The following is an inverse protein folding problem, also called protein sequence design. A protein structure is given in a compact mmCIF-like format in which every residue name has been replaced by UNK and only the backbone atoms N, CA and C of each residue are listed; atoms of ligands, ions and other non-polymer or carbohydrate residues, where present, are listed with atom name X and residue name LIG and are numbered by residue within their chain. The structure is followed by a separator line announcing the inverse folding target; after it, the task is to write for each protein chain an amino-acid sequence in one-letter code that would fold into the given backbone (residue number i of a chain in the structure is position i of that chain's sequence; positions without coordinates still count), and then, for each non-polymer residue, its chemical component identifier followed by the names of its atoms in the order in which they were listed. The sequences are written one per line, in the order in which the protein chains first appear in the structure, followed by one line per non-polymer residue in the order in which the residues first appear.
data_IF_382345661327
#
_entry.id   IF_382345661327
#
_cell.length_a   1.000
_cell.length_b   1.000
_cell.length_c   1.000
_cell.angle_alpha   90.00
_cell.angle_beta   90.00
_cell.angle_gamma   90.00
#
_symmetry.space_group_name_H-M   'P 1'
#
loop_
_entity.id
_entity.type
_entity.pdbx_description
1 polymer ?
#
# COMPACT_ATOMS: atom_id res chain seq x y z
N UNK A 1 -50.97 62.44 32.68
CA UNK A 1 -51.78 62.69 33.90
C UNK A 1 -52.67 63.32 34.47
N UNK A 2 -52.99 64.65 33.44
CA UNK A 2 -54.24 65.33 33.14
C UNK A 2 -55.58 65.31 32.79
N UNK A 3 -55.93 63.61 32.47
CA UNK A 3 -57.00 63.44 31.80
C UNK A 3 -57.95 62.68 33.18
N UNK A 4 -57.18 61.77 33.73
CA UNK A 4 -57.27 60.79 34.92
C UNK A 4 -58.31 61.47 35.75
N UNK A 5 -57.10 62.61 36.47
CA UNK A 5 -57.81 63.37 37.45
C UNK A 5 -59.16 63.67 37.48
N UNK A 6 -59.84 64.66 36.08
CA UNK A 6 -60.67 65.07 35.81
C UNK A 6 -62.01 64.00 35.92
N UNK A 7 -61.73 62.85 35.69
CA UNK A 7 -62.71 61.34 35.64
C UNK A 7 -63.23 61.57 37.05
N UNK A 8 -62.23 61.18 37.94
CA UNK A 8 -62.14 60.85 39.59
C UNK A 8 -62.98 61.63 39.94
N UNK A 9 -63.04 63.43 39.97
CA UNK A 9 -63.42 64.82 40.24
C UNK A 9 -64.64 64.55 39.83
N UNK A 10 -65.46 64.00 38.58
CA UNK A 10 -66.60 64.18 38.39
C UNK A 10 -67.45 62.96 38.92
N UNK A 11 -66.71 61.50 39.06
CA UNK A 11 -67.36 59.94 40.10
C UNK A 11 -67.93 60.71 41.15
N UNK A 12 -66.71 61.35 41.76
CA UNK A 12 -67.14 62.19 43.49
C UNK A 12 -67.78 63.28 43.29
N UNK A 13 -68.15 64.09 42.51
CA UNK A 13 -69.46 64.74 42.57
C UNK A 13 -70.78 64.48 42.24
N UNK A 14 -70.61 63.12 41.10
CA UNK A 14 -71.77 62.41 41.06
C UNK A 14 -72.10 61.41 42.62
N UNK A 15 -71.33 60.93 43.11
CA UNK A 15 -71.45 60.26 44.31
C UNK A 15 -72.00 61.50 45.75
N UNK A 16 -71.56 62.52 45.18
CA UNK A 16 -71.98 63.32 46.36
C UNK A 16 -73.26 63.88 46.30
N UNK A 17 -73.72 64.21 45.06
CA UNK A 17 -75.33 64.63 44.40
C UNK A 17 -76.19 63.58 45.23
N UNK A 18 -75.59 62.02 45.27
CA UNK A 18 -77.18 61.48 45.31
C UNK A 18 -77.22 60.83 46.48
N UNK A 19 -75.86 61.18 47.82
CA UNK A 19 -76.00 61.22 48.87
C UNK A 19 -76.85 62.62 49.77
N UNK A 20 -76.57 63.20 49.07
CA UNK A 20 -76.91 65.02 49.65
C UNK A 20 -78.75 65.20 48.73
N UNK A 21 -79.23 64.02 47.96
CA UNK A 21 -80.41 63.62 47.36
C UNK A 21 -81.26 63.27 48.50
N UNK A 22 -80.63 61.86 49.31
CA UNK A 22 -80.78 61.09 50.38
C UNK A 22 -81.50 61.60 52.09
N UNK A 23 -80.32 62.81 51.91
CA UNK A 23 -80.07 63.61 53.10
C UNK A 23 -81.18 64.70 53.33
N UNK A 24 -82.06 65.12 52.14
CA UNK A 24 -82.64 66.23 51.94
C UNK A 24 -84.47 65.67 51.93
N UNK A 25 -85.03 64.44 52.13
CA UNK A 25 -86.47 64.16 51.67
C UNK A 25 -87.32 64.10 50.52
N UNK A 26 -85.96 64.05 49.45
CA UNK A 26 -87.14 64.39 48.29
C UNK A 26 -87.17 63.13 47.44
N UNK A 27 -87.99 61.71 47.93
CA UNK A 27 -88.10 60.96 47.31
C UNK A 27 -89.71 60.88 47.08
N UNK A 28 -90.40 60.63 45.89
CA UNK A 28 -91.56 60.67 44.98
C UNK A 28 -92.29 59.48 45.91
N UNK A 29 -93.43 59.10 46.23
CA UNK A 29 -93.95 58.76 46.89
C UNK A 29 -94.82 57.00 45.88
N UNK A 30 -94.13 56.80 45.03
CA UNK A 30 -94.49 56.15 44.08
C UNK A 30 -93.83 54.26 44.52
N UNK A 31 -92.76 54.41 45.21
CA UNK A 31 -91.97 53.34 45.77
C UNK A 31 -92.04 52.44 47.47
N UNK A 32 -93.31 53.19 47.79
CA UNK A 32 -93.82 52.68 48.97
C UNK A 32 -95.09 51.43 48.66
N UNK A 33 -95.19 51.04 47.21
CA UNK A 33 -96.27 50.07 47.64
C UNK A 33 -95.74 48.72 46.85
N UNK A 34 -93.92 48.35 47.04
CA UNK A 34 -93.35 47.25 46.61
C UNK A 34 -92.50 46.62 48.03
N UNK A 35 -93.24 46.97 49.39
CA UNK A 35 -92.88 46.85 50.43
C UNK A 35 -94.28 46.45 52.02
N UNK A 36 -95.24 46.23 50.68
CA UNK A 36 -96.60 45.85 51.48
C UNK A 36 -96.23 44.38 51.70
N UNK A 37 -95.87 43.03 52.03
CA UNK A 37 -96.48 41.96 51.91
C UNK A 37 -97.93 41.50 52.46
N UNK A 38 -98.79 40.56 51.54
CA UNK A 38 -99.86 40.21 52.22
C UNK A 38 -99.32 38.57 52.26
N UNK A 39 -99.60 38.37 53.55
CA UNK A 39 -99.37 36.58 54.39
C UNK A 39 -100.63 36.08 53.66
N UNK A 40 -100.22 34.84 53.00
CA UNK A 40 -100.62 33.63 52.97
C UNK A 40 -102.73 33.34 51.88
N UNK A 41 -102.29 33.41 51.09
CA UNK A 41 -102.84 31.61 50.40
C UNK A 41 -102.17 30.79 50.07
N UNK A 42 -102.10 29.52 50.67
CA UNK A 42 -101.85 27.97 50.79
C UNK A 42 -102.12 27.79 49.38
N UNK A 43 -101.18 27.68 48.22
CA UNK A 43 -101.49 27.34 47.21
C UNK A 43 -99.95 26.34 47.11
N UNK A 44 -100.20 24.64 47.85
CA UNK A 44 -99.09 23.60 47.73
C UNK A 44 -98.94 23.41 45.93
N UNK A 45 -97.57 23.96 45.75
CA UNK A 45 -97.22 23.65 44.36
C UNK A 45 -95.39 22.82 44.56
N UNK A 46 -95.94 21.52 45.42
CA UNK A 46 -94.44 21.35 45.05
C UNK A 46 -93.88 21.10 43.85
N UNK A 47 -93.45 21.87 43.25
CA UNK A 47 -92.41 21.42 41.72
C UNK A 47 -91.09 21.46 42.72
N UNK A 48 -90.66 20.00 42.18
CA UNK A 48 -89.38 19.72 42.67
C UNK A 48 -88.76 20.82 41.94
N UNK A 49 -87.54 20.78 42.78
CA UNK A 49 -86.28 21.86 42.04
C UNK A 49 -85.89 20.47 41.00
N UNK A 50 -84.93 20.36 39.90
CA UNK A 50 -84.73 19.80 39.32
C UNK A 50 -83.48 19.44 39.93
N UNK A 51 -82.99 18.56 40.61
CA UNK A 51 -81.93 18.43 40.62
C UNK A 51 -80.86 18.79 39.58
N UNK A 52 -80.20 19.85 39.76
CA UNK A 52 -79.40 19.90 38.71
C UNK A 52 -78.32 18.52 38.82
N UNK A 53 -78.37 17.44 37.83
CA UNK A 53 -77.67 16.09 37.88
C UNK A 53 -76.33 16.70 37.38
N UNK A 54 -75.89 17.13 39.00
CA UNK A 54 -73.89 17.20 39.03
C UNK A 54 -73.76 15.62 38.53
N UNK A 55 -74.11 15.25 37.67
CA UNK A 55 -73.61 13.80 36.70
C UNK A 55 -72.04 14.63 36.19
N UNK A 56 -71.16 14.16 36.97
CA UNK A 56 -69.82 15.11 36.54
C UNK A 56 -69.12 15.72 36.15
N UNK A 57 -68.83 17.05 35.61
CA UNK A 57 -67.91 17.17 34.93
C UNK A 57 -66.73 16.99 35.48
N UNK A 58 -66.15 15.40 35.48
CA UNK A 58 -65.18 14.46 35.76
C UNK A 58 -64.03 15.41 35.03
N UNK A 59 -63.06 16.26 35.64
CA UNK A 59 -61.80 16.61 34.95
C UNK A 59 -61.11 16.26 33.86
N UNK A 60 -61.56 16.46 33.04
CA UNK A 60 -60.62 15.34 31.80
C UNK A 60 -59.19 15.72 31.59
N UNK A 61 -58.07 15.17 31.14
CA UNK A 61 -56.68 15.23 30.72
C UNK A 61 -56.56 15.50 29.60
N UNK A 62 -56.78 16.81 29.39
CA UNK A 62 -56.13 17.65 28.13
C UNK A 62 -55.08 17.80 28.06
N UNK A 63 -54.02 18.10 26.56
CA UNK A 63 -52.97 18.38 26.59
C UNK A 63 -53.22 18.85 24.31
N UNK A 64 -52.76 20.09 24.46
CA UNK A 64 -51.60 20.23 23.25
C UNK A 64 -50.60 19.60 22.81
N UNK A 65 -50.82 19.19 21.51
CA UNK A 65 -49.52 17.95 20.82
C UNK A 65 -49.64 18.97 19.36
N UNK A 66 -48.48 18.28 19.33
CA UNK A 66 -48.00 18.65 17.75
C UNK A 66 -47.44 16.99 17.19
N UNK A 67 -48.26 17.36 15.76
CA UNK A 67 -47.91 16.19 14.95
C UNK A 67 -46.44 16.48 14.40
N UNK A 68 -45.58 15.01 14.32
CA UNK A 68 -44.65 15.15 14.18
C UNK A 68 -43.79 13.40 13.45
N UNK A 69 -43.03 13.50 12.56
CA UNK A 69 -42.54 12.73 11.56
C UNK A 69 -41.59 11.35 12.83
N UNK A 70 -41.95 10.04 12.45
CA UNK A 70 -41.23 8.94 13.39
C UNK A 70 -39.70 8.95 13.43
N UNK A 71 -38.95 9.34 12.12
CA UNK A 71 -37.63 10.41 12.37
C UNK A 71 -37.45 11.29 11.62
N UNK A 72 -36.83 12.26 11.97
CA UNK A 72 -36.37 13.64 11.32
C UNK A 72 -34.71 13.53 11.70
N UNK A 73 -34.24 14.10 10.58
CA UNK A 73 -32.51 14.54 10.63
C UNK A 73 -32.46 15.58 9.90
N UNK A 74 -31.51 16.35 10.89
CA UNK A 74 -30.74 17.85 9.74
C UNK A 74 -29.29 17.27 9.70
N UNK A 75 -29.92 16.98 7.96
CA UNK A 75 -28.65 16.68 7.58
C UNK A 75 -27.23 17.38 6.82
N UNK A 76 -26.23 17.61 7.35
CA UNK A 76 -24.92 18.54 7.08
C UNK A 76 -24.06 17.60 5.84
N UNK A 77 -23.32 18.83 5.34
CA UNK A 77 -22.06 18.57 4.82
C UNK A 77 -20.68 18.06 5.71
N UNK A 78 -19.93 16.80 5.32
CA UNK A 78 -19.03 16.04 6.03
C UNK A 78 -17.52 17.32 5.41
N UNK A 79 -17.86 17.40 4.16
CA UNK A 79 -16.62 18.40 3.64
C UNK A 79 -16.99 19.89 3.46
N UNK A 80 -15.93 20.94 3.78
CA UNK A 80 -17.00 22.36 3.27
C UNK A 80 -16.25 22.46 1.54
N UNK A 81 -17.03 23.40 1.28
CA UNK A 81 -16.73 23.36 -0.41
C UNK A 81 -17.96 24.71 -0.90
N UNK A 82 -18.03 24.86 -2.17
CA UNK A 82 -18.90 25.47 -2.70
C UNK A 82 -20.39 24.37 -3.09
N UNK A 83 -21.11 24.39 -3.26
CA UNK A 83 -22.50 23.99 -3.28
C UNK A 83 -22.36 23.56 -5.41
N UNK A 84 -21.80 23.00 -5.83
CA UNK A 84 -21.77 22.96 -7.38
C UNK A 84 -23.23 22.51 -7.84
N UNK A 85 -24.02 21.69 -7.21
CA UNK A 85 -25.32 20.81 -7.47
C UNK A 85 -26.43 20.91 -6.25
N UNK A 86 -27.82 21.03 -6.36
CA UNK A 86 -28.72 21.02 -5.55
C UNK A 86 -29.79 19.86 -6.37
N UNK A 87 -29.71 18.43 -5.71
CA UNK A 87 -30.68 17.78 -6.74
C UNK A 87 -31.90 17.59 -6.05
N UNK A 88 -32.53 18.15 -5.29
CA UNK A 88 -33.80 18.03 -4.63
C UNK A 88 -34.38 19.39 -4.28
N UNK A 89 -35.55 19.32 -4.14
CA UNK A 89 -36.61 20.95 -3.61
C UNK A 89 -37.41 20.24 -2.16
N UNK A 90 -37.65 21.71 -1.27
CA UNK A 90 -38.85 21.43 -0.82
C UNK A 90 -39.92 20.81 -1.19
N UNK A 91 -40.56 19.75 -0.23
CA UNK A 91 -41.82 19.14 -0.45
C UNK A 91 -41.23 17.68 -1.35
N UNK A 92 -39.98 17.15 -2.09
CA UNK A 92 -39.46 16.45 -2.89
C UNK A 92 -39.31 15.04 -1.56
N UNK A 93 -39.97 13.86 -2.57
CA UNK A 93 -39.42 12.72 -1.67
C UNK A 93 -38.60 12.14 -2.43
N UNK A 94 -37.94 11.28 -1.41
CA UNK A 94 -36.51 10.81 -1.52
C UNK A 94 -36.57 9.51 -0.90
N UNK A 95 -35.41 8.37 -1.45
CA UNK A 95 -34.93 7.20 -1.40
C UNK A 95 -33.92 7.17 -0.26
N UNK A 96 -33.64 6.21 0.48
CA UNK A 96 -32.16 5.79 1.38
C UNK A 96 -31.20 6.34 0.05
N UNK A 97 -30.02 6.79 0.14
CA UNK A 97 -29.09 6.82 -0.88
C UNK A 97 -29.49 8.06 -1.93
N UNK A 98 -30.24 8.69 -1.99
CA UNK A 98 -30.54 9.67 -3.14
C UNK A 98 -29.67 10.92 -2.87
N UNK A 99 -29.51 11.59 -4.12
CA UNK A 99 -28.42 12.26 -3.91
C UNK A 99 -29.38 13.66 -3.61
N UNK A 100 -28.89 14.47 -2.95
CA UNK A 100 -29.45 15.79 -2.17
C UNK A 100 -28.74 16.99 -2.62
N UNK A 101 -27.31 17.11 -2.41
CA UNK A 101 -26.27 17.80 -2.33
C UNK A 101 -25.07 17.69 -2.77
N UNK A 102 -24.27 18.23 -4.10
CA UNK A 102 -23.42 18.28 -4.42
C UNK A 102 -22.06 19.19 -4.46
N UNK A 103 -20.87 19.14 -3.63
CA UNK A 103 -19.73 20.45 -3.81
C UNK A 103 -18.86 20.16 -5.05
N UNK A 104 -18.70 20.95 -5.27
CA UNK A 104 -17.38 20.97 -6.24
C UNK A 104 -16.24 20.18 -5.76
N UNK A 105 -16.03 19.18 -6.96
CA UNK A 105 -15.49 17.59 -6.18
C UNK A 105 -13.98 17.72 -7.58
N UNK A 106 -14.06 18.83 -8.00
CA UNK A 106 -12.55 18.79 -9.17
C UNK A 106 -11.47 18.57 -8.38
N UNK A 107 -11.13 19.19 -7.45
CA UNK A 107 -10.21 18.52 -6.52
C UNK A 107 -9.85 17.41 -5.93
N UNK A 108 -10.95 17.19 -5.66
CA UNK A 108 -11.11 15.42 -4.74
C UNK A 108 -11.26 14.60 -6.32
N UNK A 109 -11.77 14.48 -7.00
CA UNK A 109 -11.32 13.61 -8.02
C UNK A 109 -9.72 13.91 -8.84
N UNK A 110 -9.04 14.70 -8.90
CA UNK A 110 -7.78 14.79 -9.04
C UNK A 110 -7.09 14.00 -8.28
N UNK A 111 -7.21 14.22 -6.99
CA UNK A 111 -6.85 13.65 -5.74
C UNK A 111 -7.27 12.06 -5.91
N UNK A 112 -8.09 11.57 -6.24
CA UNK A 112 -8.17 10.03 -6.40
C UNK A 112 -7.52 9.86 -7.50
N UNK A 113 -7.16 10.80 -9.05
CA UNK A 113 -6.81 10.10 -10.11
C UNK A 113 -4.72 9.92 -8.94
N UNK A 114 -4.50 10.84 -8.86
CA UNK A 114 -3.23 10.82 -8.67
C UNK A 114 -3.12 9.66 -8.08
N UNK A 115 -3.85 9.40 -6.55
CA UNK A 115 -3.42 7.99 -5.69
C UNK A 115 -3.69 7.07 -6.76
N UNK A 116 -4.70 6.82 -7.38
CA UNK A 116 -4.86 5.50 -8.55
C UNK A 116 -3.40 5.87 -9.18
N UNK A 117 -2.74 6.44 -9.54
CA UNK A 117 -1.27 6.41 -10.19
C UNK A 117 -0.54 5.99 -9.55
N UNK A 118 -0.17 6.58 -8.13
CA UNK A 118 0.64 6.23 -7.26
C UNK A 118 0.62 4.39 -6.91
N UNK A 119 -0.99 4.00 -6.95
CA UNK A 119 -1.02 2.58 -6.46
C UNK A 119 -0.44 1.87 -7.32
N UNK A 120 -0.66 2.16 -9.06
CA UNK A 120 -0.26 1.26 -10.30
C UNK A 120 1.19 1.46 -9.93
N UNK A 121 2.10 2.59 -10.15
CA UNK A 121 3.29 2.58 -9.58
C UNK A 121 3.62 1.41 -8.81
N UNK A 122 3.55 1.60 -7.18
CA UNK A 122 3.61 0.74 -6.28
C UNK A 122 3.69 -0.87 -6.88
N UNK A 123 2.18 -0.84 -7.40
CA UNK A 123 2.36 -2.52 -8.16
C UNK A 123 3.05 -2.72 -9.72
N UNK A 124 3.75 -2.22 -9.87
CA UNK A 124 4.69 -2.14 -11.19
C UNK A 124 5.85 -2.12 -10.56
N UNK A 125 6.47 -1.76 -9.38
CA UNK A 125 7.19 -1.67 -8.75
C UNK A 125 7.36 -3.34 -7.68
N UNK A 126 6.49 -3.50 -7.31
CA UNK A 126 6.43 -5.10 -6.78
C UNK A 126 6.49 -5.92 -7.63
N UNK A 127 5.82 -6.05 -9.15
CA UNK A 127 6.23 -6.79 -10.06
C UNK A 127 7.30 -7.01 -10.33
N UNK A 128 7.98 -5.83 -10.37
CA UNK A 128 9.31 -5.81 -10.76
C UNK A 128 10.40 -6.17 -10.02
N UNK A 129 9.56 -6.64 -8.61
CA UNK A 129 10.65 -7.12 -7.64
C UNK A 129 10.27 -8.60 -7.30
N UNK A 130 9.56 -8.81 -7.70
CA UNK A 130 8.92 -10.26 -7.99
C UNK A 130 9.39 -11.13 -8.77
N UNK A 131 9.16 -10.47 -10.58
CA UNK A 131 10.33 -11.43 -11.32
C UNK A 131 11.30 -11.17 -11.35
N UNK A 132 12.25 -10.53 -10.54
CA UNK A 132 13.49 -10.63 -10.41
C UNK A 132 14.50 -10.34 -11.39
N UNK A 133 15.51 -11.28 -11.24
CA UNK A 133 16.14 -11.11 -12.37
C UNK A 133 15.91 -11.67 -13.77
N UNK A 134 16.21 -10.81 -14.90
CA UNK A 134 15.78 -11.04 -16.03
C UNK A 134 16.48 -12.24 -16.74
N UNK A 135 15.81 -12.98 -18.00
CA UNK A 135 16.23 -14.21 -18.28
C UNK A 135 17.81 -13.94 -19.19
N UNK A 136 17.93 -12.82 -19.67
CA UNK A 136 19.27 -12.56 -20.16
C UNK A 136 20.19 -11.97 -18.97
N UNK A 137 19.73 -11.98 -18.26
CA UNK A 137 20.98 -11.82 -16.68
C UNK A 137 21.08 -12.84 -16.45
N UNK A 138 20.12 -13.96 -16.24
CA UNK A 138 20.56 -15.05 -16.09
C UNK A 138 21.39 -15.98 -17.01
N UNK A 139 21.36 -15.74 -18.93
CA UNK A 139 21.87 -16.21 -19.45
C UNK A 139 23.68 -15.85 -19.61
N UNK A 140 23.66 -14.80 -19.03
CA UNK A 140 24.45 -14.49 -19.10
C UNK A 140 25.56 -15.00 -17.79
N UNK A 141 25.32 -14.80 -17.00
CA UNK A 141 25.76 -15.63 -15.42
C UNK A 141 25.76 -17.51 -15.82
N UNK A 142 24.91 -17.74 -16.65
CA UNK A 142 25.12 -18.99 -16.91
C UNK A 142 26.38 -19.24 -17.98
N UNK A 143 26.29 -18.67 -19.40
CA UNK A 143 27.66 -18.18 -19.83
C UNK A 143 28.76 -18.46 -19.18
N UNK A 144 29.02 -17.17 -18.20
CA UNK A 144 30.23 -16.75 -17.30
C UNK A 144 30.51 -18.08 -16.98
N UNK A 145 29.87 -18.79 -15.86
CA UNK A 145 29.95 -20.12 -14.85
C UNK A 145 30.56 -21.14 -16.13
N UNK A 146 29.96 -21.60 -17.47
CA UNK A 146 30.02 -22.63 -18.41
C UNK A 146 31.66 -21.77 -19.02
N UNK A 147 32.16 -20.68 -19.08
CA UNK A 147 33.16 -20.19 -19.42
C UNK A 147 34.41 -20.59 -17.97
N UNK A 148 34.15 -20.08 -17.28
CA UNK A 148 35.07 -20.34 -15.97
C UNK A 148 34.94 -21.87 -15.71
N UNK A 149 34.66 -22.91 -15.93
CA UNK A 149 34.11 -24.23 -16.14
C UNK A 149 35.54 -24.91 -16.81
N UNK A 150 35.23 -24.32 -18.37
CA UNK A 150 35.82 -24.68 -19.36
C UNK A 150 37.63 -24.24 -19.06
N UNK A 151 37.67 -23.16 -18.04
CA UNK A 151 38.66 -22.80 -17.63
C UNK A 151 39.64 -23.92 -16.82
N UNK A 152 38.66 -23.91 -16.19
CA UNK A 152 39.25 -24.81 -14.78
C UNK A 152 39.19 -26.19 -15.51
N UNK A 153 38.43 -26.87 -16.66
CA UNK A 153 38.99 -28.67 -16.90
C UNK A 153 40.38 -28.28 -17.73
N UNK A 154 40.28 -26.75 -18.43
CA UNK A 154 41.87 -26.88 -19.37
C UNK A 154 42.74 -26.73 -18.06
N UNK A 155 42.76 -25.99 -17.07
CA UNK A 155 43.85 -26.24 -16.32
C UNK A 155 43.95 -27.87 -15.48
N UNK A 156 43.16 -28.04 -15.37
CA UNK A 156 43.31 -29.56 -14.56
C UNK A 156 43.62 -30.64 -15.16
N UNK A 157 43.85 -30.65 -16.51
CA UNK A 157 44.43 -31.35 -17.55
C UNK A 157 45.69 -30.85 -18.00
N UNK A 158 45.81 -29.71 -17.81
CA UNK A 158 47.36 -29.14 -18.25
C UNK A 158 48.00 -29.61 -16.95
N UNK A 159 47.48 -29.75 -15.85
CA UNK A 159 48.32 -30.56 -14.43
C UNK A 159 48.43 -31.86 -14.18
N UNK A 160 47.48 -32.71 -15.55
CA UNK A 160 47.66 -34.11 -15.50
C UNK A 160 48.77 -34.93 -15.08
N UNK A 161 48.69 -36.13 -14.18
CA UNK A 161 50.20 -36.36 -14.13
C UNK A 161 50.71 -36.89 -15.67
N UNK A 162 50.22 -36.72 -16.95
CA UNK A 162 50.58 -37.36 -17.60
C UNK A 162 51.14 -35.89 -18.63
N UNK A 163 50.86 -34.70 -18.27
CA UNK A 163 52.20 -33.93 -18.66
C UNK A 163 52.84 -33.54 -18.23
N UNK A 164 52.83 -33.51 -16.65
CA UNK A 164 54.22 -33.59 -16.06
C UNK A 164 55.24 -34.94 -15.81
N UNK A 165 54.90 -35.41 -16.79
CA UNK A 165 55.73 -36.68 -16.99
C UNK A 165 56.65 -36.43 -18.26
N UNK A 166 55.48 -35.86 -18.93
CA UNK A 166 56.31 -35.28 -20.37
C UNK A 166 57.09 -34.08 -19.86
N UNK A 167 57.23 -33.83 -18.99
CA UNK A 167 58.35 -32.23 -18.90
C UNK A 167 59.50 -33.04 -18.29
N UNK A 168 58.98 -34.06 -16.87
CA UNK A 168 60.24 -34.96 -16.71
C UNK A 168 61.43 -35.90 -18.18
N UNK A 169 60.26 -36.33 -18.73
CA UNK A 169 61.20 -36.85 -19.37
C UNK A 169 61.87 -35.97 -20.33
N UNK A 170 61.32 -35.08 -20.78
CA UNK A 170 62.22 -34.02 -21.19
C UNK A 170 63.46 -33.40 -20.71
N UNK A 171 63.44 -32.96 -19.06
CA UNK A 171 64.97 -33.25 -18.29
C UNK A 171 65.27 -34.48 -17.89
N UNK A 172 64.79 -35.71 -18.59
CA UNK A 172 65.51 -36.64 -18.25
C UNK A 172 66.70 -36.50 -19.55
N UNK A 173 65.80 -36.37 -20.72
CA UNK A 173 66.81 -36.55 -21.90
C UNK A 173 68.00 -35.18 -21.99
N UNK A 174 67.82 -34.29 -21.52
CA UNK A 174 68.26 -33.18 -21.56
C UNK A 174 69.57 -33.57 -20.57
N UNK A 175 69.23 -34.54 -19.68
CA UNK A 175 70.12 -34.78 -18.44
C UNK A 175 71.26 -35.53 -19.09
N UNK A 176 70.74 -36.64 -19.93
CA UNK A 176 71.68 -37.96 -20.40
C UNK A 176 72.40 -37.42 -21.65
N UNK A 177 71.91 -36.49 -22.50
CA UNK A 177 72.71 -35.79 -22.98
C UNK A 177 74.06 -34.78 -22.44
N UNK A 178 73.73 -34.09 -21.80
CA UNK A 178 74.95 -33.12 -20.49
C UNK A 178 75.80 -34.66 -20.16
N UNK A 179 75.29 -35.42 -19.22
CA UNK A 179 76.08 -36.48 -19.04
C UNK A 179 76.65 -37.52 -20.30
N UNK A 180 76.58 -37.62 -21.35
CA UNK A 180 76.64 -38.00 -22.62
C UNK A 180 78.16 -37.22 -22.84
N UNK A 181 77.68 -36.17 -23.25
CA UNK A 181 78.72 -35.18 -23.57
C UNK A 181 80.42 -35.07 -22.05
N UNK A 182 79.48 -34.64 -20.90
CA UNK A 182 80.67 -34.90 -20.05
C UNK A 182 81.73 -35.93 -19.45
N UNK A 183 80.78 -37.43 -19.97
CA UNK A 183 81.58 -38.30 -19.93
C UNK A 183 82.53 -38.49 -21.12
N UNK A 184 83.00 -37.78 -21.94
CA UNK A 184 83.68 -38.02 -23.18
C UNK A 184 82.95 -39.30 -24.00
N UNK A 185 84.54 -39.59 -25.30
CA UNK A 185 84.42 -40.36 -25.73
C UNK A 185 84.67 -41.70 -24.61
N UNK A 186 84.14 -42.31 -25.16
CA UNK A 186 84.02 -43.87 -25.00
C UNK A 186 85.23 -44.85 -24.98
N UNK A 187 86.25 -45.24 -24.12
CA UNK A 187 87.88 -45.84 -24.58
C UNK A 187 87.92 -46.84 -25.30
N UNK A 188 86.66 -47.11 -25.93
CA UNK A 188 86.65 -48.10 -27.24
C UNK A 188 86.28 -47.21 -28.71
N UNK A 189 85.80 -46.21 -28.48
CA UNK A 189 86.17 -45.32 -29.53
C UNK A 189 87.42 -44.86 -29.40
N UNK A 190 87.88 -44.43 -28.28
CA UNK A 190 89.55 -43.95 -28.41
C UNK A 190 90.48 -45.22 -28.96
N UNK A 191 90.13 -46.20 -28.85
CA UNK A 191 90.59 -47.56 -28.86
C UNK A 191 90.73 -47.65 -30.08
N UNK A 192 89.30 -47.69 -31.34
CA UNK A 192 89.60 -47.60 -32.70
C UNK A 192 89.58 -46.17 -32.95
N UNK A 193 90.00 -45.18 -32.86
CA UNK A 193 90.61 -44.25 -33.68
C UNK A 193 92.05 -44.43 -33.13
N UNK A 194 92.37 -44.58 -32.88
CA UNK A 194 93.93 -45.08 -32.75
C UNK A 194 94.68 -46.07 -33.11
N UNK A 195 93.47 -47.08 -33.82
CA UNK A 195 93.70 -48.19 -34.40
C UNK A 195 93.85 -47.73 -35.80
N UNK A 196 92.78 -46.98 -36.01
CA UNK A 196 92.74 -46.39 -37.60
C UNK A 196 93.56 -45.30 -37.51
N UNK A 197 94.14 -44.36 -36.93
CA UNK A 197 95.69 -43.97 -37.25
C UNK A 197 97.05 -44.91 -37.68
N UNK A 198 96.62 -46.12 -36.58
CA UNK A 198 97.99 -47.14 -37.13
C UNK A 198 98.00 -47.91 -38.53
N UNK A 199 96.95 -47.79 -38.90
CA UNK A 199 96.49 -48.61 -39.85
C UNK A 199 96.22 -47.54 -41.10
N UNK A 200 96.37 -46.27 -40.70
CA UNK A 200 96.46 -45.12 -41.69
C UNK A 200 98.23 -45.16 -41.91
N UNK A 201 98.78 -45.01 -40.98
CA UNK A 201 100.55 -44.83 -40.88
C UNK A 201 100.95 -46.26 -41.90
N UNK A 202 100.19 -47.12 -41.44
CA UNK A 202 101.04 -48.49 -42.30
C UNK A 202 100.60 -48.45 -43.24
N UNK A 203 99.77 -47.59 -44.21
CA UNK A 203 99.28 -47.63 -45.52
C UNK A 203 100.23 -46.62 -46.25
N UNK A 204 100.55 -45.49 -45.31
CA UNK A 204 101.73 -44.32 -45.78
C UNK A 204 102.91 -44.66 -46.05
N UNK A 205 103.50 -45.58 -45.04
CA UNK A 205 104.56 -46.41 -44.86
C UNK A 205 105.25 -47.27 -46.49
N UNK A 206 103.81 -47.95 -46.75
CA UNK A 206 103.72 -48.64 -47.80
C UNK A 206 103.51 -47.94 -49.17
N UNK A 207 103.11 -47.03 -49.14
CA UNK A 207 102.66 -46.10 -50.30
C UNK A 207 104.06 -45.45 -50.46
N UNK A 208 105.10 -44.70 -49.34
CA UNK A 208 106.30 -44.16 -49.40
C UNK A 208 107.11 -44.81 -49.99
N UNK A 209 107.35 -46.34 -49.73
CA UNK A 209 107.96 -47.35 -49.84
C UNK A 209 108.15 -47.73 -51.21
N UNK A 210 106.85 -47.67 -51.94
CA UNK A 210 106.52 -47.54 -53.30
C UNK A 210 107.25 -46.72 -54.08
N UNK A 211 106.38 -45.39 -53.95
CA UNK A 211 107.44 -44.00 -54.08
C UNK A 211 109.15 -43.85 -54.14
N UNK A 212 109.40 -44.07 -52.95
CA UNK A 212 110.72 -44.04 -52.98
C UNK A 212 111.41 -45.09 -54.04
N UNK A 213 111.13 -46.10 -54.38
CA UNK A 213 111.30 -46.99 -55.38
C UNK A 213 111.81 -46.02 -56.90
N UNK A 214 110.57 -45.54 -57.18
CA UNK A 214 110.61 -45.12 -58.25
C UNK A 214 110.56 -42.99 -58.53
N UNK A 215 111.04 -42.71 -57.37
CA UNK A 215 111.16 -41.38 -57.18
C UNK A 215 112.81 -40.70 -57.70
N UNK A 216 113.19 -41.22 -58.88
CA UNK A 216 114.35 -40.87 -59.15
C UNK A 216 113.93 -41.27 -60.55
N UNK A 217 112.98 -41.07 -61.54
CA UNK A 217 112.57 -41.53 -62.90
C UNK A 217 111.79 -40.16 -63.25
N UNK A 218 112.19 -39.78 -64.61
CA UNK A 218 111.68 -38.18 -65.18
C UNK A 218 110.11 -37.62 -64.75
N UNK A 219 109.35 -39.01 -64.62
CA UNK A 219 107.78 -39.18 -64.62
C UNK A 219 107.34 -39.49 -63.53
N UNK A 220 108.02 -39.76 -62.25
CA UNK A 220 107.63 -39.86 -61.21
C UNK A 220 106.51 -39.55 -60.46
N UNK A 221 106.19 -38.51 -60.67
CA UNK A 221 105.13 -37.16 -60.07
C UNK A 221 103.40 -38.04 -60.65
N UNK A 222 103.30 -38.08 -62.45
CA UNK A 222 102.25 -38.79 -62.82
C UNK A 222 101.95 -40.21 -62.43
N UNK A 223 102.66 -40.99 -61.76
CA UNK A 223 102.44 -42.35 -61.85
C UNK A 223 101.61 -42.85 -60.45
N UNK A 224 100.78 -43.96 -60.55
CA UNK A 224 99.49 -43.97 -59.64
C UNK A 224 100.42 -43.82 -58.52
N UNK A 225 101.75 -44.80 -58.16
CA UNK A 225 102.62 -44.59 -56.98
C UNK A 225 102.48 -43.55 -56.12
N UNK A 226 102.85 -42.38 -56.83
CA UNK A 226 102.68 -40.68 -56.51
C UNK A 226 101.03 -40.20 -55.86
N UNK A 227 100.25 -40.73 -56.47
CA UNK A 227 98.69 -40.29 -56.47
C UNK A 227 98.35 -41.29 -54.94
N UNK A 228 98.74 -42.51 -54.61
CA UNK A 228 98.75 -43.25 -53.40
C UNK A 228 99.42 -42.54 -52.79
N UNK A 229 100.25 -42.13 -52.95
CA UNK A 229 101.28 -41.98 -51.77
C UNK A 229 100.93 -40.06 -51.08
N UNK A 230 100.09 -39.53 -51.89
CA UNK A 230 99.44 -38.61 -51.62
C UNK A 230 97.83 -39.02 -50.95
N UNK A 231 97.27 -39.79 -51.31
CA UNK A 231 95.92 -40.48 -51.04
C UNK A 231 96.56 -40.96 -49.28
N UNK A 232 97.30 -41.84 -49.28
CA UNK A 232 97.66 -42.35 -47.79
C UNK A 232 98.39 -41.07 -46.70
N UNK A 233 98.49 -39.87 -47.20
CA UNK A 233 99.16 -38.55 -46.72
C UNK A 233 97.83 -38.06 -45.77
N UNK A 234 96.62 -37.86 -47.24
CA UNK A 234 95.56 -37.20 -46.90
C UNK A 234 94.61 -38.05 -45.70
N UNK A 235 94.85 -39.44 -46.00
CA UNK A 235 93.65 -40.81 -44.61
C UNK A 235 94.92 -40.49 -43.72
N UNK A 236 95.86 -40.37 -43.52
CA UNK A 236 96.89 -40.33 -42.28
C UNK A 236 96.47 -38.56 -41.31
N UNK A 237 96.39 -37.95 -42.08
CA UNK A 237 96.03 -36.78 -41.72
C UNK A 237 94.76 -36.47 -41.11
N UNK A 238 93.76 -37.03 -41.87
CA UNK A 238 92.07 -36.98 -41.82
C UNK A 238 91.93 -38.12 -40.48
N UNK A 239 92.70 -39.08 -40.36
CA UNK A 239 92.97 -39.98 -38.89
C UNK A 239 93.16 -39.43 -37.85
N UNK A 240 94.22 -38.62 -37.82
CA UNK A 240 95.38 -37.70 -36.95
C UNK A 240 94.17 -37.28 -36.84
N UNK A 241 93.44 -36.04 -37.50
CA UNK A 241 92.51 -34.52 -37.25
C UNK A 241 91.66 -35.70 -36.19
N UNK A 242 90.86 -36.75 -36.69
CA UNK A 242 89.64 -37.45 -35.73
C UNK A 242 89.89 -37.92 -34.49
N UNK A 243 90.91 -38.05 -34.42
CA UNK A 243 91.79 -39.08 -33.18
C UNK A 243 91.64 -37.59 -32.11
N UNK A 244 92.09 -36.59 -32.67
CA UNK A 244 92.45 -35.42 -31.58
C UNK A 244 91.25 -34.56 -31.77
N UNK A 245 90.57 -34.57 -32.42
CA UNK A 245 88.76 -33.94 -31.92
C UNK A 245 88.42 -34.96 -31.25
N UNK A 246 88.59 -36.17 -31.02
CA UNK A 246 88.17 -37.05 -29.85
C UNK A 246 88.46 -36.52 -28.65
N UNK A 247 89.81 -36.56 -28.38
CA UNK A 247 90.50 -36.00 -27.54
C UNK A 247 90.84 -34.87 -26.84
N UNK A 248 90.12 -33.85 -27.72
CA UNK A 248 90.25 -32.80 -27.32
C UNK A 248 89.03 -32.80 -26.91
N UNK A 249 87.97 -33.57 -26.81
CA UNK A 249 86.43 -33.49 -26.00
C UNK A 249 85.39 -32.14 -26.53
N UNK A 250 84.29 -32.46 -25.73
CA UNK A 250 83.46 -31.32 -26.17
C UNK A 250 84.10 -29.98 -26.12
N UNK A 251 83.23 -29.06 -26.87
CA UNK A 251 83.33 -27.42 -26.59
C UNK A 251 83.57 -27.32 -25.86
N UNK A 252 83.62 -26.16 -24.87
CA UNK A 252 82.72 -25.54 -23.84
C UNK A 252 81.44 -24.45 -24.59
N UNK A 253 81.11 -24.05 -25.69
CA UNK A 253 79.75 -24.10 -25.64
C UNK A 253 78.91 -25.23 -26.10
N UNK A 254 79.50 -26.55 -26.21
CA UNK A 254 78.51 -27.16 -26.69
C UNK A 254 78.36 -27.80 -24.78
N UNK A 255 78.93 -27.96 -23.95
CA UNK A 255 78.84 -28.14 -22.60
C UNK A 255 78.05 -26.81 -22.25
N UNK A 256 78.10 -25.79 -22.27
CA UNK A 256 77.01 -24.61 -21.81
C UNK A 256 75.90 -24.94 -22.70
N UNK A 257 75.67 -25.22 -23.76
CA UNK A 257 74.77 -25.21 -24.63
C UNK A 257 73.77 -26.31 -24.14
N UNK A 258 74.25 -27.24 -23.40
CA UNK A 258 73.58 -28.97 -22.88
C UNK A 258 73.07 -28.47 -21.74
N UNK A 259 73.99 -27.80 -20.93
CA UNK A 259 74.10 -26.84 -19.14
C UNK A 259 72.25 -26.44 -19.65
N UNK A 260 72.40 -25.22 -20.18
CA UNK A 260 71.06 -24.25 -20.39
C UNK A 260 69.88 -25.44 -21.11
N UNK A 261 70.28 -26.22 -21.84
CA UNK A 261 69.00 -27.26 -21.82
C UNK A 261 68.38 -28.00 -20.61
N UNK A 262 69.21 -28.05 -19.72
CA UNK A 262 68.85 -28.84 -18.53
C UNK A 262 68.21 -28.18 -17.49
N UNK A 263 68.66 -26.76 -17.56
CA UNK A 263 68.46 -25.55 -16.99
C UNK A 263 66.82 -24.88 -17.30
N UNK A 264 66.88 -25.18 -18.80
CA UNK A 264 65.37 -24.61 -19.31
C UNK A 264 64.26 -25.67 -18.72
N UNK A 265 64.64 -26.95 -18.99
CA UNK A 265 63.61 -28.03 -18.52
C UNK A 265 63.32 -28.39 -17.21
N UNK A 266 64.47 -28.16 -16.27
CA UNK A 266 64.20 -28.15 -14.87
C UNK A 266 63.58 -26.56 -14.44
N UNK A 267 63.49 -25.66 -14.88
CA UNK A 267 62.63 -24.33 -14.41
C UNK A 267 60.97 -24.69 -15.06
N UNK A 268 61.09 -25.46 -16.36
CA UNK A 268 59.63 -25.52 -16.79
C UNK A 268 59.20 -26.74 -16.16
N UNK A 269 59.82 -27.65 -15.59
CA UNK A 269 59.25 -28.80 -14.80
C UNK A 269 58.81 -28.05 -13.28
N UNK A 270 59.76 -27.04 -12.84
CA UNK A 270 59.05 -26.36 -11.45
C UNK A 270 58.14 -25.88 -11.24
N UNK A 271 58.47 -24.92 -12.88
CA UNK A 271 57.18 -23.91 -13.08
C UNK A 271 55.83 -24.63 -12.99
N UNK A 272 55.70 -26.24 -13.54
CA UNK A 272 54.69 -26.89 -13.52
C UNK A 272 54.22 -27.22 -12.08
N UNK A 273 55.23 -28.04 -11.96
CA UNK A 273 54.32 -28.64 -10.03
C UNK A 273 54.17 -27.10 -9.19
N UNK A 274 55.18 -26.14 -9.32
CA UNK A 274 54.54 -25.41 -8.48
C UNK A 274 53.17 -23.89 -8.83
N UNK A 275 52.66 -23.87 -10.46
CA UNK A 275 52.27 -23.07 -10.14
C UNK A 275 50.40 -24.09 -10.85
N UNK A 276 50.91 -24.95 -11.27
CA UNK A 276 49.87 -25.48 -11.49
C UNK A 276 48.99 -25.61 -10.54
N UNK A 277 49.11 -26.09 -8.84
CA UNK A 277 47.87 -26.50 -8.02
C UNK A 277 47.26 -24.69 -7.56
N UNK A 278 48.52 -23.89 -7.56
CA UNK A 278 47.50 -22.63 -7.43
C UNK A 278 46.67 -22.37 -8.53
N UNK A 279 46.78 -22.21 -9.83
CA UNK A 279 46.25 -21.63 -10.79
C UNK A 279 45.15 -22.20 -10.83
N UNK A 280 45.09 -23.92 -10.38
CA UNK A 280 43.43 -25.11 -10.67
C UNK A 280 43.15 -24.30 -9.32
N UNK A 281 43.87 -23.73 -8.26
CA UNK A 281 43.10 -23.82 -7.10
C UNK A 281 41.93 -21.70 -7.65
N UNK A 282 42.53 -20.94 -7.91
CA UNK A 282 42.50 -19.93 -8.46
C UNK A 282 40.92 -20.34 -9.72
N UNK A 283 41.28 -21.22 -10.49
CA UNK A 283 39.95 -21.41 -11.41
C UNK A 283 39.21 -22.19 -10.76
N UNK A 284 39.10 -22.79 -9.67
CA UNK A 284 37.83 -23.18 -8.84
C UNK A 284 37.57 -22.53 -7.98
N UNK A 285 37.83 -21.10 -7.89
CA UNK A 285 37.56 -20.16 -7.00
C UNK A 285 36.54 -19.73 -7.98
N UNK A 286 37.27 -19.21 -8.83
CA UNK A 286 36.19 -18.66 -10.24
C UNK A 286 35.07 -19.01 -10.52
N UNK A 287 34.92 -20.78 -10.01
CA UNK A 287 34.01 -21.44 -10.83
C UNK A 287 32.71 -21.24 -9.88
N UNK A 288 33.38 -21.25 -8.57
CA UNK A 288 32.53 -21.08 -7.55
C UNK A 288 32.21 -19.72 -7.56
N UNK A 289 32.83 -18.42 -7.79
CA UNK A 289 32.29 -17.41 -7.65
C UNK A 289 31.19 -17.55 -8.82
N UNK A 290 31.36 -17.79 -9.59
CA UNK A 290 30.51 -17.55 -11.11
C UNK A 290 29.00 -18.53 -10.49
N UNK A 291 29.32 -19.78 -10.06
CA UNK A 291 28.10 -20.45 -9.48
C UNK A 291 27.31 -19.52 -8.25
N UNK A 292 28.02 -18.90 -7.48
CA UNK A 292 27.59 -18.24 -6.14
C UNK A 292 26.90 -16.42 -7.00
N UNK A 293 27.05 -16.15 -7.79
CA UNK A 293 26.76 -15.39 -8.94
C UNK A 293 25.14 -15.45 -9.75
N UNK A 294 25.49 -16.64 -10.13
CA UNK A 294 23.80 -17.00 -10.97
C UNK A 294 23.31 -18.02 -9.99
N UNK A 295 23.54 -18.48 -8.69
CA UNK A 295 22.62 -18.95 -7.68
C UNK A 295 21.90 -17.16 -7.29
N UNK A 296 22.60 -16.07 -6.95
CA UNK A 296 21.90 -15.12 -6.49
C UNK A 296 21.13 -14.55 -7.11
N UNK A 297 21.32 -14.60 -8.40
CA UNK A 297 20.50 -13.93 -9.89
C UNK A 297 18.97 -14.97 -9.75
N UNK A 298 19.08 -16.50 -9.89
CA UNK A 298 18.16 -17.23 -9.45
C UNK A 298 17.21 -17.38 -8.37
N UNK A 299 17.69 -16.91 -7.10
CA UNK A 299 16.87 -16.89 -5.78
C UNK A 299 15.87 -15.57 -6.00
N UNK A 300 16.42 -14.56 -6.88
CA UNK A 300 15.20 -13.74 -6.96
C UNK A 300 15.71 -12.19 -5.83
N UNK A 301 14.23 -11.86 -5.91
CA UNK A 301 14.44 -11.07 -4.90
C UNK A 301 14.23 -11.25 -3.31
N UNK A 302 14.98 -10.78 -2.22
CA UNK A 302 14.98 -11.15 -0.91
C UNK A 302 13.34 -10.99 -0.40
N UNK A 303 12.96 -11.82 0.27
CA UNK A 303 11.65 -11.42 1.20
C UNK A 303 11.31 -10.21 1.52
N UNK A 304 12.76 -9.79 1.92
CA UNK A 304 12.62 -8.54 3.00
C UNK A 304 12.45 -7.04 1.47
N UNK A 305 13.05 -7.01 0.59
CA UNK A 305 12.59 -6.59 -0.60
C UNK A 305 11.02 -6.68 -1.23
N UNK A 306 10.95 -7.97 -1.26
CA UNK A 306 9.14 -8.19 -1.45
C UNK A 306 8.08 -7.83 -0.39
N UNK A 307 8.69 -7.93 0.74
CA UNK A 307 7.62 -6.96 1.67
C UNK A 307 7.69 -6.00 1.82
N UNK A 308 8.52 -5.47 1.40
CA UNK A 308 9.22 -3.41 1.28
C UNK A 308 7.95 -2.92 0.43
N UNK A 309 8.41 -3.66 -0.66
CA UNK A 309 7.30 -3.52 -1.77
C UNK A 309 5.69 -3.51 -1.91
N UNK A 310 5.28 -4.43 -1.23
CA UNK A 310 3.81 -5.06 -0.23
C UNK A 310 3.38 -4.07 0.68
N UNK A 311 4.38 -3.57 1.17
CA UNK A 311 3.92 -2.14 2.09
C UNK A 311 3.89 -0.95 1.52
N UNK A 312 4.90 -0.68 0.33
CA UNK A 312 4.48 0.30 -0.41
C UNK A 312 3.09 0.06 -1.35
N UNK A 313 2.71 -0.64 -1.68
CA UNK A 313 1.33 -0.79 -2.32
C UNK A 313 0.27 -0.73 -1.30
N UNK A 314 0.31 -1.41 -0.05
CA UNK A 314 -0.54 -1.35 0.79
C UNK A 314 -1.26 0.04 1.48
N UNK A 315 0.07 1.38 1.19
CA UNK A 315 0.15 2.57 1.68
C UNK A 315 -0.40 3.35 0.78
N UNK A 316 -0.37 2.93 -0.54
CA UNK A 316 -0.73 3.74 -1.84
C UNK A 316 -2.38 3.19 -1.66
N UNK A 317 -2.62 1.71 -1.54
CA UNK A 317 -4.48 1.77 -1.45
C UNK A 317 -4.46 2.56 -0.54
N UNK A 318 -4.03 2.42 0.74
CA UNK A 318 -4.93 3.16 1.87
C UNK A 318 -4.74 5.11 1.52
N UNK A 319 -4.12 5.75 0.95
CA UNK A 319 -4.02 6.54 0.21
C UNK A 319 -5.35 6.53 -0.86
N UNK A 320 -5.07 6.03 -1.66
CA UNK A 320 -6.58 5.94 -2.56
C UNK A 320 -7.80 5.68 -2.01
N UNK A 321 -8.07 4.57 -0.99
CA UNK A 321 -9.34 4.81 0.00
C UNK A 321 -9.43 5.98 0.77
N UNK A 322 -8.45 6.91 1.12
CA UNK A 322 -8.34 8.18 1.92
C UNK A 322 -9.24 9.46 0.54
N UNK A 323 -8.67 9.27 -0.19
CA UNK A 323 -8.97 10.34 -1.80
C UNK A 323 -10.49 9.94 -2.00
N UNK A 324 -10.78 8.99 -1.93
CA UNK A 324 -11.81 8.03 -2.73
C UNK A 324 -13.19 8.52 -0.88
N UNK A 325 -12.92 8.79 0.15
CA UNK A 325 -13.76 9.07 1.09
C UNK A 325 -13.53 10.49 0.69
N UNK A 326 -12.61 11.44 1.21
CA UNK A 326 -13.04 12.52 0.52
C UNK A 326 -13.59 13.17 -0.77
N UNK A 327 -13.66 12.36 -1.53
CA UNK A 327 -14.72 11.95 -2.96
C UNK A 327 -16.36 12.24 -2.42
N UNK A 328 -16.52 11.02 -1.66
CA UNK A 328 -17.58 10.84 -1.24
C UNK A 328 -18.37 11.77 -0.10
N UNK A 329 -17.33 12.56 0.49
CA UNK A 329 -18.00 13.65 1.51
C UNK A 329 -18.33 14.72 0.81
N UNK A 330 -17.81 15.29 -0.69
CA UNK A 330 -18.44 16.15 -1.31
C UNK A 330 -20.08 15.85 -2.05
N UNK A 331 -20.38 14.59 -1.69
CA UNK A 331 -21.63 14.19 -1.77
C UNK A 331 -22.62 14.29 -0.29
N UNK A 332 -23.96 14.82 -0.41
CA UNK A 332 -24.87 14.53 0.76
C UNK A 332 -26.01 13.73 0.12
N UNK A 333 -26.24 12.53 0.89
CA UNK A 333 -26.94 11.14 0.61
C UNK A 333 -27.98 10.85 1.80
N UNK A 334 -29.16 11.02 1.21
CA UNK A 334 -30.43 10.75 2.27
C UNK A 334 -29.87 9.33 3.32
N UNK A 335 -30.01 9.47 4.81
CA UNK A 335 -29.91 8.46 5.38
C UNK A 335 -30.71 7.24 5.52
N UNK A 336 -32.02 7.70 4.64
CA UNK A 336 -33.34 7.11 4.94
C UNK A 336 -34.25 7.58 4.11
N UNK A 337 -35.61 6.90 3.50
CA UNK A 337 -36.47 7.40 2.77
C UNK A 337 -37.57 8.45 3.43
N UNK A 338 -37.90 9.63 2.46
CA UNK A 338 -38.74 10.45 3.36
C UNK A 338 -39.43 11.84 2.08
N UNK A 339 -39.49 12.58 3.06
CA UNK A 339 -39.81 14.12 2.13
C UNK A 339 -39.43 14.59 2.86
N UNK A 340 -38.12 16.09 1.96
CA UNK A 340 -37.26 16.97 2.02
C UNK A 340 -38.22 18.01 2.55
N UNK A 341 -37.87 18.61 4.00
CA UNK A 341 -38.92 19.89 4.54
C UNK A 341 -38.27 21.31 4.17
N UNK A 342 -37.18 21.13 4.21
CA UNK A 342 -36.22 22.14 4.13
C UNK A 342 -34.77 22.24 3.23
N UNK A 343 -34.47 22.85 2.32
CA UNK A 343 -33.21 23.06 1.65
C UNK A 343 -32.73 24.42 1.90
N UNK A 344 -31.51 24.62 2.99
CA UNK A 344 -31.28 25.65 3.68
C UNK A 344 -29.74 25.89 2.36
N UNK A 345 -29.79 25.44 1.59
CA UNK A 345 -28.17 25.93 0.52
C UNK A 345 -28.56 26.06 -1.12
N UNK A 346 -27.76 27.12 -1.85
CA UNK A 346 -28.25 27.35 -2.64
C UNK A 346 -26.93 27.16 -3.47
N UNK A 347 -27.24 26.92 -4.86
CA UNK A 347 -26.00 26.57 -5.71
C UNK A 347 -25.02 27.88 -5.91
N UNK A 348 -23.47 27.73 -5.86
CA UNK A 348 -22.30 28.91 -5.90
C UNK A 348 -22.55 29.19 -4.33
N UNK A 349 -23.00 28.75 -3.00
CA UNK A 349 -22.72 29.01 -1.52
C UNK A 349 -21.93 28.33 -1.58
N UNK A 350 -21.49 29.21 -0.34
CA UNK A 350 -20.18 28.39 0.26
C UNK A 350 -20.78 27.58 1.68
N UNK A 351 -20.59 26.07 1.58
CA UNK A 351 -21.51 25.68 3.26
C UNK A 351 -19.78 24.81 3.82
N UNK A 352 -20.14 24.96 4.97
CA UNK A 352 -19.04 24.58 6.16
C UNK A 352 -19.35 23.26 6.64
N UNK A 353 -18.85 22.73 6.88
CA UNK A 353 -19.09 21.09 8.11
C UNK A 353 -19.72 21.86 9.44
N UNK A 354 -21.17 20.94 9.56
CA UNK A 354 -21.79 21.09 10.59
C UNK A 354 -22.79 22.48 10.35
N UNK A 355 -22.85 23.12 9.50
CA UNK A 355 -23.99 23.48 9.11
C UNK A 355 -25.27 22.67 8.35
N UNK A 356 -26.63 23.41 8.80
CA UNK A 356 -27.45 22.52 8.49
C UNK A 356 -28.05 22.52 6.50
N UNK A 357 -27.69 21.71 6.50
CA UNK A 357 -27.89 21.88 4.59
C UNK A 357 -29.55 21.19 4.42
N UNK A 358 -30.12 20.33 4.85
CA UNK A 358 -31.31 19.84 4.50
C UNK A 358 -31.78 19.35 5.77
N UNK A 359 -32.92 19.27 5.52
CA UNK A 359 -34.14 18.88 6.54
C UNK A 359 -34.84 17.81 6.15
N UNK A 360 -34.45 16.09 6.68
CA UNK A 360 -35.49 15.29 6.32
C UNK A 360 -36.02 14.26 7.24
N UNK A 361 -37.28 14.15 6.93
CA UNK A 361 -38.63 13.82 7.61
C UNK A 361 -39.07 12.54 7.19
N UNK A 362 -39.08 11.13 7.51
CA UNK A 362 -39.55 10.21 7.73
C UNK A 362 -41.21 10.50 7.68
N UNK A 363 -41.85 9.94 6.73
CA UNK A 363 -43.60 10.85 6.85
C UNK A 363 -44.37 9.22 6.20
N UNK A 364 -43.65 8.06 6.83
CA UNK A 364 -44.17 6.81 6.73
C UNK A 364 -45.45 6.80 8.29
N UNK A 365 -45.04 7.34 8.80
CA UNK A 365 -46.34 7.83 10.25
C UNK A 365 -46.08 8.65 10.70
N UNK A 366 -46.93 8.89 11.03
CA UNK A 366 -47.47 10.12 11.95
C UNK A 366 -47.22 9.58 13.68
N UNK A 367 -46.20 10.82 14.67
CA UNK A 367 -46.35 10.59 15.73
C UNK A 367 -47.21 11.80 16.24
N UNK A 368 -47.73 11.58 17.17
CA UNK A 368 -48.57 13.11 18.39
C UNK A 368 -47.68 13.04 19.23
N UNK A 369 -47.20 14.15 19.20
CA UNK A 369 -46.12 14.71 20.81
C UNK A 369 -47.29 15.51 21.61
N UNK A 370 -47.22 15.28 22.81
CA UNK A 370 -48.05 16.70 23.55
C UNK A 370 -46.58 17.58 24.20
N UNK A 371 -47.45 18.72 24.19
CA UNK A 371 -46.39 19.86 24.51
C UNK A 371 -46.58 20.79 25.64
N UNK A 372 -47.77 20.27 26.94
CA UNK A 372 -48.22 21.00 27.85
C UNK A 372 -48.53 19.70 28.94
N UNK A 373 -48.62 18.90 28.81
CA UNK A 373 -48.59 18.02 29.58
C UNK A 373 -48.18 18.18 30.96
N UNK A 374 -48.77 18.58 32.20
CA UNK A 374 -48.12 19.01 33.38
C UNK A 374 -47.69 17.54 34.11
N UNK A 375 -46.80 18.20 35.31
CA UNK A 375 -46.31 16.62 36.14
C UNK A 375 -47.95 16.30 36.93
N UNK A 376 -48.82 17.21 37.47
CA UNK A 376 -49.91 16.60 37.66
C UNK A 376 -51.25 15.85 37.14
N UNK A 377 -50.93 15.64 35.84
CA UNK A 377 -51.89 15.43 34.81
C UNK A 377 -51.05 14.05 34.01
N UNK A 378 -49.72 13.98 33.92
CA UNK A 378 -48.90 12.95 33.51
C UNK A 378 -48.92 11.39 34.17
N UNK A 379 -49.42 11.71 35.21
CA UNK A 379 -49.34 10.39 36.86
C UNK A 379 -50.43 9.82 36.43
N UNK A 380 -51.61 10.71 35.67
CA UNK A 380 -53.19 9.44 35.20
C UNK A 380 -53.03 9.06 33.82
N UNK A 381 -51.66 9.00 32.94
CA UNK A 381 -51.51 8.52 31.59
C UNK A 381 -50.24 7.75 31.82
N UNK A 382 -50.84 6.40 31.58
CA UNK A 382 -50.06 4.82 31.02
C UNK A 382 -49.58 4.34 30.18
N UNK A 383 -48.38 4.37 29.75
CA UNK A 383 -48.94 3.31 28.46
C UNK A 383 -49.10 2.61 28.01
N UNK A 384 -50.05 2.42 26.38
CA UNK A 384 -51.00 1.76 26.23
C UNK A 384 -52.61 2.22 26.45
N UNK A 385 -52.66 3.77 27.01
CA UNK A 385 -53.97 4.12 27.18
C UNK A 385 -54.84 4.53 26.10
N UNK A 386 -56.05 4.01 25.73
CA UNK A 386 -56.68 4.59 24.31
C UNK A 386 -56.94 6.06 24.66
N UNK A 387 -56.66 7.07 24.03
CA UNK A 387 -56.48 8.67 23.42
C UNK A 387 -57.16 9.04 22.18
N UNK A 388 -57.85 10.16 21.85
CA UNK A 388 -58.70 11.04 21.28
C UNK A 388 -57.79 11.94 20.76
N UNK A 389 -57.41 12.14 19.51
CA UNK A 389 -56.60 13.38 18.87
C UNK A 389 -57.46 13.89 18.04
N UNK A 390 -57.47 15.21 18.45
CA UNK A 390 -58.71 16.34 17.32
C UNK A 390 -57.48 17.10 16.62
N UNK A 391 -57.73 17.91 15.53
CA UNK A 391 -56.59 18.98 15.12
C UNK A 391 -57.02 20.29 14.68
N UNK A 392 -56.42 20.81 14.92
CA UNK A 392 -56.93 22.73 15.06
C UNK A 392 -57.39 22.99 13.44
N UNK A 393 -56.76 22.33 12.56
CA UNK A 393 -56.37 22.80 11.01
C UNK A 393 -57.52 21.54 10.43
N UNK A 394 -58.00 20.62 10.76
CA UNK A 394 -58.96 19.53 10.48
C UNK A 394 -59.96 19.30 11.54
N UNK A 395 -61.08 20.43 11.60
CA UNK A 395 -61.96 20.05 12.47
C UNK A 395 -62.89 18.70 12.66
N UNK A 396 -62.83 18.52 11.50
CA UNK A 396 -63.95 17.16 11.26
C UNK A 396 -63.03 15.81 10.91
N UNK A 397 -61.96 16.04 11.61
CA UNK A 397 -60.76 14.65 11.92
C UNK A 397 -60.43 14.35 12.93
N UNK A 398 -61.17 13.05 13.65
CA UNK A 398 -60.69 12.87 15.18
C UNK A 398 -60.43 11.37 14.46
N UNK A 399 -59.06 11.39 15.31
CA UNK A 399 -58.39 10.45 14.74
C UNK A 399 -58.11 9.54 16.42
N UNK A 400 -58.28 8.20 16.54
CA UNK A 400 -57.94 7.32 17.69
C UNK A 400 -56.83 6.87 17.71
N UNK A 401 -55.75 7.24 19.22
CA UNK A 401 -54.51 6.80 19.01
C UNK A 401 -54.52 5.68 20.33
N UNK A 402 -53.05 5.29 20.61
CA UNK A 402 -52.52 4.92 22.19
C UNK A 402 -51.70 5.53 22.09
N UNK A 403 -51.38 5.32 23.63
CA UNK A 403 -49.86 6.54 24.38
C UNK A 403 -48.96 5.27 23.98
N UNK A 404 -47.87 5.21 23.49
CA UNK A 404 -46.78 4.24 23.17
C UNK A 404 -45.81 4.31 24.14
N UNK A 405 -45.52 5.15 24.58
CA UNK A 405 -44.49 5.70 25.79
C UNK A 405 -44.79 7.29 26.26
N UNK A 406 -43.94 7.37 27.09
CA UNK A 406 -44.10 8.91 28.15
C UNK A 406 -42.48 9.01 28.12
N UNK A 407 -42.25 10.15 27.64
CA UNK A 407 -40.38 10.45 27.67
C UNK A 407 -40.75 10.58 29.25
N UNK A 408 -38.89 10.09 29.95
CA UNK A 408 -38.95 9.97 31.32
C UNK A 408 -38.35 11.35 31.74
N UNK A 409 -37.98 12.44 30.83
CA UNK A 409 -37.38 13.72 31.02
C UNK A 409 -38.49 14.86 31.01
N UNK A 410 -38.90 15.74 32.34
CA UNK A 410 -39.66 16.73 32.20
C UNK A 410 -38.99 17.91 31.53
N UNK A 411 -39.65 18.76 31.08
CA UNK A 411 -39.10 20.06 30.46
C UNK A 411 -39.82 21.71 31.14
N UNK A 412 -38.93 22.35 31.83
CA UNK A 412 -39.70 23.25 31.95
C UNK A 412 -40.35 24.33 30.78
N UNK A 413 -41.40 24.54 30.92
CA UNK A 413 -42.63 25.43 29.88
C UNK A 413 -43.15 26.63 30.64
N UNK A 414 -42.77 27.45 30.41
CA UNK A 414 -43.42 28.73 31.13
C UNK A 414 -43.02 29.08 33.02
N UNK A 415 -42.16 28.29 33.88
CA UNK A 415 -42.53 27.79 34.64
C UNK A 415 -42.90 26.75 35.36
N UNK A 416 -43.71 25.75 35.11
CA UNK A 416 -44.34 24.82 34.90
C UNK A 416 -44.02 23.45 34.16
N UNK A 417 -43.71 22.47 35.11
CA UNK A 417 -43.08 21.15 34.59
C UNK A 417 -43.75 20.40 33.42
N UNK A 418 -43.17 20.19 32.23
CA UNK A 418 -44.40 19.78 31.60
C UNK A 418 -43.76 18.18 30.86
N UNK A 419 -44.07 17.12 30.38
CA UNK A 419 -43.60 15.88 29.98
C UNK A 419 -44.15 15.81 28.41
N UNK A 420 -43.59 15.45 27.75
CA UNK A 420 -44.13 14.88 26.29
C UNK A 420 -44.34 13.14 26.16
N UNK A 421 -45.43 13.02 26.04
CA UNK A 421 -45.96 11.93 25.90
C UNK A 421 -46.27 11.41 24.38
N UNK A 422 -45.67 10.49 23.79
CA UNK A 422 -46.06 10.05 22.72
C UNK A 422 -46.87 9.28 22.12
N UNK A 423 -47.94 9.92 21.44
CA UNK A 423 -49.02 8.89 20.79
C UNK A 423 -49.02 8.49 19.26
N UNK A 424 -49.31 7.38 19.41
CA UNK A 424 -49.13 6.79 18.03
C UNK A 424 -51.05 6.52 17.63
N UNK A 425 -51.16 7.08 16.48
CA UNK A 425 -52.58 7.56 15.79
C UNK A 425 -52.57 5.98 15.31
N UNK A 426 -53.93 5.23 15.74
CA UNK A 426 -54.39 4.29 14.89
C UNK A 426 -54.71 4.01 13.25
N UNK A 427 -54.57 5.37 12.40
CA UNK A 427 -54.55 5.09 11.47
C UNK A 427 -54.09 6.60 10.99
N UNK A 428 -53.17 6.63 9.96
CA UNK A 428 -52.75 8.06 9.11
C UNK A 428 -53.75 8.44 8.22
N UNK A 429 -53.71 10.25 8.36
CA UNK A 429 -54.34 10.46 6.85
C UNK A 429 -53.22 11.38 6.68
N UNK A 430 -53.19 11.53 5.12
CA UNK A 430 -52.39 12.06 4.34
C UNK A 430 -52.57 13.73 4.51
N UNK A 431 -53.44 14.05 4.69
CA UNK A 431 -53.92 15.87 5.37
C UNK A 431 -53.05 16.31 6.76
N UNK A 432 -52.47 15.38 7.19
CA UNK A 432 -51.93 15.12 8.37
C UNK A 432 -50.29 15.82 8.13
N UNK A 433 -49.79 17.57 8.28
CA UNK A 433 -48.51 18.15 7.85
C UNK A 433 -48.25 18.44 9.43
N UNK A 434 -46.24 17.70 9.15
CA UNK A 434 -45.26 18.19 10.05
C UNK A 434 -45.48 19.77 10.52
N UNK A 435 -45.86 19.60 12.13
CA UNK A 435 -45.73 20.80 13.21
C UNK A 435 -47.09 21.31 13.39
N UNK A 436 -47.80 20.55 12.95
CA UNK A 436 -49.33 20.87 12.98
C UNK A 436 -49.96 20.71 14.32
N UNK A 437 -50.72 21.56 14.47
CA UNK A 437 -51.58 21.55 16.40
C UNK A 437 -52.35 20.54 15.88
N UNK A 438 -52.55 19.80 17.17
CA UNK A 438 -53.96 18.88 17.71
C UNK A 438 -53.63 18.85 19.18
N UNK A 439 -54.51 18.58 19.69
CA UNK A 439 -55.39 18.28 21.13
C UNK A 439 -55.58 16.69 21.20
N UNK A 440 -54.94 16.69 22.27
CA UNK A 440 -55.23 15.20 23.09
C UNK A 440 -55.49 15.12 23.90
N UNK A 441 -57.09 14.14 23.84
CA UNK A 441 -57.98 13.89 24.82
C UNK A 441 -57.66 12.63 26.01
N UNK A 442 -56.66 12.40 26.88
CA UNK A 442 -56.47 11.34 27.59
C UNK A 442 -57.89 10.70 28.47
N UNK A 443 -59.19 11.28 28.16
CA UNK A 443 -59.77 10.95 29.21
C UNK A 443 -60.12 11.87 30.59
N UNK A 444 -60.95 11.08 31.36
CA UNK A 444 -61.11 11.41 32.39
C UNK A 444 -59.54 11.26 33.76
N UNK A 445 -59.55 11.89 34.15
CA UNK A 445 -58.58 11.93 35.20
C UNK A 445 -58.48 10.97 36.20
#
# INVERSE_FOLDING_TARGET
MKRIVILLVIVVALAGAGYAAYALGYLPAELTAILASPTRQDAKVEQPLAELQSDALQPRILADAKVVPVQRSNLNMAASGIVAEVAVREGDRVEAGDLLVKLDDAQARVAVAQAQANLARAQANLDRVRAGARSEDIAIAEAALQAAQAAYERLVNAAAPGNIRVAEAALARAQAEYNRLTQGPSEQILIAARAEVAAAEAQLNQARSAYNRIKDLPDAGMRPESLAMQQATIAYEAAQARLQDLLNGPTQAELAAAAAAVRQAQAQLEMMRNSMPSDVTAAAAQVAQAQAQLDALKAGARPEEIAAAEAEVAAATAALQQALVALGNTELRAPFGGVVASVNVNVGEQVAPGQPVVQLADDSAWEIQTADLTELDVVGVTPGKQVTITFDALPDLQLRGVVERIRPIGQDNRGDTVYTVVVKPERQDERLLWNMTAVVDFGVK
#
